data_IF_705808697419
#
_entry.id   IF_705808697419
#
_cell.length_a   1.000
_cell.length_b   1.000
_cell.length_c   1.000
_cell.angle_alpha   90.00
_cell.angle_beta   90.00
_cell.angle_gamma   90.00
#
_symmetry.space_group_name_H-M   'P 1'
#
loop_
_entity.id
_entity.type
_entity.pdbx_description
1 polymer ?
#
# COMPACT_ATOMS: atom_id res chain seq x y z
N UNK A 1 -13.39 12.20 3.55
CA UNK A 1 -12.51 13.02 4.39
C UNK A 1 -11.86 14.19 4.06
N UNK A 2 -12.08 15.12 5.50
CA UNK A 2 -11.28 16.49 4.60
C UNK A 2 -10.85 16.92 6.17
N UNK A 3 -11.13 16.15 7.09
CA UNK A 3 -10.37 16.58 9.09
C UNK A 3 -9.28 15.72 8.66
N UNK A 4 -7.65 16.39 9.90
CA UNK A 4 -6.52 15.71 9.71
C UNK A 4 -7.29 14.28 10.86
N UNK A 5 -6.46 13.13 11.38
CA UNK A 5 -6.52 12.04 11.95
C UNK A 5 -7.53 11.62 11.32
N UNK A 6 -8.77 11.41 10.66
CA UNK A 6 -9.42 10.51 9.97
C UNK A 6 -8.84 9.46 9.19
N UNK A 7 -9.39 8.17 9.43
CA UNK A 7 -8.76 6.96 8.62
C UNK A 7 -9.33 6.53 7.32
N UNK A 8 -8.66 6.53 6.79
CA UNK A 8 -9.45 6.00 5.47
C UNK A 8 -9.42 4.78 5.23
N UNK A 9 -9.99 3.92 4.24
CA UNK A 9 -9.96 1.95 3.68
C UNK A 9 -10.02 1.95 2.92
N UNK A 10 -11.13 0.72 2.65
CA UNK A 10 -11.40 0.18 1.21
C UNK A 10 -11.54 1.22 0.32
N UNK A 11 -13.24 2.07 0.91
CA UNK A 11 -13.82 2.78 -0.05
C UNK A 11 -12.98 3.93 -0.90
N UNK A 12 -11.63 4.26 0.26
CA UNK A 12 -11.07 5.27 -0.64
C UNK A 12 -9.88 4.69 -1.19
N UNK A 13 -9.07 3.86 -1.30
CA UNK A 13 -8.19 2.62 -1.95
C UNK A 13 -8.94 2.75 -3.19
N UNK A 14 -10.04 2.08 -3.25
CA UNK A 14 -10.97 2.03 -4.36
C UNK A 14 -11.17 3.28 -5.33
N UNK A 15 -11.36 4.68 -4.74
CA UNK A 15 -11.68 5.65 -5.12
C UNK A 15 -10.73 6.57 -5.84
N UNK A 16 -9.46 6.13 -4.96
CA UNK A 16 -8.04 6.75 -5.26
C UNK A 16 -7.41 6.00 -6.58
N UNK A 17 -7.76 4.43 -6.68
CA UNK A 17 -7.42 4.00 -7.93
C UNK A 17 -8.05 5.01 -9.14
N UNK A 18 -9.31 5.06 -9.10
CA UNK A 18 -9.98 5.42 -10.20
C UNK A 18 -9.46 6.89 -10.58
N UNK A 19 -9.10 7.59 -9.39
CA UNK A 19 -8.82 9.35 -9.39
C UNK A 19 -7.72 9.08 -9.78
N UNK A 20 -6.62 8.35 -9.87
CA UNK A 20 -5.01 7.99 -9.96
C UNK A 20 -5.28 7.58 -11.58
N UNK A 21 -5.99 6.91 -11.78
CA UNK A 21 -5.90 6.14 -13.09
C UNK A 21 -4.81 4.64 -13.03
N UNK A 22 -4.57 4.25 -12.08
CA UNK A 22 -3.54 3.74 -11.52
C UNK A 22 -3.91 2.45 -10.71
N UNK A 23 -3.14 1.26 -10.74
CA UNK A 23 -3.85 -0.14 -10.16
C UNK A 23 -3.25 0.29 -8.26
N UNK A 24 -3.61 -0.13 -7.36
CA UNK A 24 -3.08 0.00 -6.25
C UNK A 24 -3.14 -1.97 -5.22
N UNK A 25 -2.32 -2.05 -5.08
CA UNK A 25 -2.41 -3.58 -4.52
C UNK A 25 -1.64 -4.03 -2.67
N UNK A 26 -2.88 -4.07 -2.38
CA UNK A 26 -2.61 -3.83 -1.14
C UNK A 26 -2.21 -5.56 -0.61
N UNK A 27 -0.98 -5.55 -0.03
CA UNK A 27 -0.27 -6.62 0.94
C UNK A 27 -0.74 -7.22 2.18
N UNK A 28 -0.66 -8.14 2.86
CA UNK A 28 -0.66 -7.87 4.57
C UNK A 28 0.49 -9.13 4.64
N UNK A 29 1.44 -9.23 5.95
CA UNK A 29 2.02 -10.30 6.53
C UNK A 29 1.52 -11.42 6.98
N UNK A 30 1.70 -12.45 6.14
CA UNK A 30 1.07 -13.78 6.77
C UNK A 30 1.90 -14.17 8.18
N UNK A 31 0.87 -14.51 8.73
CA UNK A 31 1.70 -14.71 10.23
C UNK A 31 2.50 -16.62 10.40
N UNK A 32 2.09 -17.36 9.57
CA UNK A 32 3.17 -18.09 9.79
C UNK A 32 4.06 -18.43 9.01
N UNK A 33 4.12 -17.71 7.61
CA UNK A 33 5.33 -17.73 6.90
C UNK A 33 6.03 -16.39 6.77
N UNK A 34 5.67 -15.40 8.10
CA UNK A 34 6.46 -14.04 7.21
C UNK A 34 6.24 -13.51 6.29
N UNK A 35 5.93 -13.93 4.99
CA UNK A 35 5.97 -13.51 3.40
C UNK A 35 5.08 -12.44 3.36
N UNK A 36 4.84 -11.73 2.13
CA UNK A 36 3.83 -10.95 2.07
C UNK A 36 3.01 -11.11 0.95
N UNK A 37 1.68 -11.15 1.32
CA UNK A 37 0.43 -11.95 0.83
C UNK A 37 -0.67 -10.73 0.40
N UNK A 38 -0.79 -10.94 -1.44
CA UNK A 38 -2.42 -9.86 -1.78
C UNK A 38 -3.31 -10.26 -0.80
N UNK A 39 -3.72 -9.07 -0.10
CA UNK A 39 -5.33 -9.58 0.29
C UNK A 39 -6.44 -8.43 -0.61
N UNK A 40 -6.57 -7.02 -1.72
CA UNK A 40 -7.08 -6.87 -2.51
C UNK A 40 -5.92 -6.25 -3.74
N UNK A 41 -6.57 -6.14 -4.86
CA UNK A 41 -6.56 -5.13 -5.74
C UNK A 41 -7.29 -4.31 -6.26
N UNK A 42 -7.39 -3.55 -6.84
CA UNK A 42 -8.27 -2.46 -6.95
C UNK A 42 -7.53 -1.59 -8.19
N UNK A 43 -8.33 -1.11 -9.56
CA UNK A 43 -7.69 -0.24 -10.78
C UNK A 43 -6.68 -1.46 -11.42
N UNK A 44 -7.51 -2.89 -11.58
CA UNK A 44 -6.90 -3.70 -12.81
C UNK A 44 -6.97 -3.30 -13.97
N UNK A 45 -7.84 -2.39 -14.12
CA UNK A 45 -8.52 -1.91 -15.74
C UNK A 45 -7.49 -0.94 -16.21
N UNK A 46 -6.59 -0.64 -15.23
CA UNK A 46 -5.51 0.67 -15.34
C UNK A 46 -4.28 -0.21 -16.17
N UNK A 47 -4.14 -1.56 -15.87
CA UNK A 47 -3.08 -2.21 -16.18
C UNK A 47 -2.47 -2.86 -14.92
N UNK A 48 -1.30 -3.62 -15.01
CA UNK A 48 -1.08 -4.11 -13.71
C UNK A 48 1.05 -3.79 -13.38
N UNK A 49 0.98 -2.38 -14.72
CA UNK A 49 2.50 -2.37 -14.59
C UNK A 49 2.37 -1.01 -13.22
N UNK A 50 3.41 -1.67 -12.40
CA UNK A 50 4.25 0.01 -10.84
C UNK A 50 3.19 0.17 -10.00
N UNK A 51 1.93 -0.73 -9.44
CA UNK A 51 1.13 -0.61 -8.66
C UNK A 51 1.22 0.53 -7.44
N UNK A 52 0.66 1.45 -6.87
CA UNK A 52 0.77 1.43 -5.52
C UNK A 52 0.72 0.53 -4.80
N UNK A 53 1.81 0.15 -3.67
CA UNK A 53 1.87 -0.73 -3.03
C UNK A 53 1.72 -0.27 -1.53
N UNK A 54 0.83 -0.80 -0.63
CA UNK A 54 0.22 -0.59 0.39
C UNK A 54 0.63 -1.67 1.66
N UNK A 55 1.31 -1.59 2.80
CA UNK A 55 1.51 -2.62 3.60
C UNK A 55 -0.27 -2.62 4.91
N UNK A 56 -0.80 -3.57 4.87
CA UNK A 56 -2.11 -3.57 5.46
C UNK A 56 -1.70 -4.65 7.09
N UNK A 57 -1.62 -3.70 8.39
CA UNK A 57 -1.54 -4.85 9.26
C UNK A 57 -2.27 -5.15 9.85
N UNK A 58 -3.60 -5.16 9.12
CA UNK A 58 -5.02 -6.02 10.15
C UNK A 58 -5.90 -5.28 11.20
N UNK A 59 -5.64 -4.04 11.75
CA UNK A 59 -6.01 -3.47 12.76
C UNK A 59 -5.89 -1.71 12.20
N UNK A 60 -7.04 -1.47 10.67
CA UNK A 60 -6.50 -0.38 10.35
C UNK A 60 -5.10 0.08 9.70
N UNK A 61 -4.35 0.05 10.17
CA UNK A 61 -3.24 0.72 9.79
C UNK A 61 -2.41 0.48 8.36
N UNK A 62 -1.71 0.73 7.72
CA UNK A 62 -1.09 0.95 6.36
C UNK A 62 0.12 1.74 6.12
N UNK A 63 0.82 1.47 5.78
CA UNK A 63 2.48 1.25 5.35
C UNK A 63 2.79 1.63 3.92
N UNK A 64 3.06 2.42 3.28
CA UNK A 64 3.87 2.52 2.06
C UNK A 64 4.52 1.20 1.49
N UNK A 65 4.55 1.03 0.90
CA UNK A 65 5.61 -1.01 0.41
C UNK A 65 6.66 -0.01 -0.78
N UNK A 66 7.64 0.87 -0.64
CA UNK A 66 8.35 1.28 -1.93
C UNK A 66 8.54 0.46 -3.14
N UNK A 67 8.43 0.55 -4.44
CA UNK A 67 8.65 0.29 -5.80
C UNK A 67 10.17 -0.61 -5.88
N UNK A 68 10.01 -2.00 -6.04
CA UNK A 68 11.15 -2.61 -6.67
C UNK A 68 11.94 -1.95 -8.17
N UNK A 69 11.58 -1.16 -8.72
CA UNK A 69 12.11 -0.29 -9.48
C UNK A 69 12.85 1.16 -9.46
N UNK A 70 12.54 2.00 -8.31
CA UNK A 70 12.87 2.94 -7.67
C UNK A 70 13.42 3.02 -6.13
N UNK A 71 15.06 2.31 -6.25
CA UNK A 71 15.79 2.71 -5.27
C UNK A 71 15.47 3.72 -3.80
N UNK A 72 14.47 3.51 -2.84
CA UNK A 72 15.13 3.97 -2.00
C UNK A 72 15.50 3.52 -0.95
N UNK A 73 17.41 3.99 -1.18
CA UNK A 73 18.04 3.23 -0.16
C UNK A 73 17.75 3.91 1.30
N UNK A 74 17.80 2.87 2.07
CA UNK A 74 17.05 3.00 3.35
C UNK A 74 18.15 3.86 4.77
N UNK A 75 17.89 4.95 4.75
CA UNK A 75 18.42 5.75 5.53
C UNK A 75 19.02 5.57 6.68
N UNK A 76 19.64 4.44 6.98
CA UNK A 76 19.78 4.15 8.43
C UNK A 76 20.44 5.30 9.31
N UNK A 77 19.43 5.60 10.44
CA UNK A 77 19.74 6.42 11.42
C UNK A 77 20.39 5.84 12.55
N UNK A 78 22.21 5.55 12.66
CA UNK A 78 23.07 5.73 13.58
C UNK A 78 22.69 6.04 15.02
N UNK A 79 22.12 5.23 15.95
CA UNK A 79 21.88 6.14 16.93
C UNK A 79 22.86 6.56 17.75
N UNK A 80 22.88 7.81 18.02
CA UNK A 80 24.23 8.43 18.60
C UNK A 80 24.35 7.84 20.04
#
# INVERSE_FOLDING_TARGET
MRQPHVWGGEPELLMSSHVLMMPITVYMRDRSSGSLKIIAEYGQEYGNENPVRVLYHGYGHYDALPSLIGGAQSKQFKKR
#
